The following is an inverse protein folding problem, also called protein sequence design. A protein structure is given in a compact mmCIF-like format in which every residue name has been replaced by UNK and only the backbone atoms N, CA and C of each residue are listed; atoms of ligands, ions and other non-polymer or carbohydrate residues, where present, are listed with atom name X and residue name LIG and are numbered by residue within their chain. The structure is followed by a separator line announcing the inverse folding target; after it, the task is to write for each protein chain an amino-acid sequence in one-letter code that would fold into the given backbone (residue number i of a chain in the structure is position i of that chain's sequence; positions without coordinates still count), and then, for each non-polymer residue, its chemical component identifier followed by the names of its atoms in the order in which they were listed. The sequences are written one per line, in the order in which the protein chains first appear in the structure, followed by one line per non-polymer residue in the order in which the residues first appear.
data_IF_455411131882
#
_entry.id   IF_455411131882
#
_cell.length_a   1.000
_cell.length_b   1.000
_cell.length_c   1.000
_cell.angle_alpha   90.00
_cell.angle_beta   90.00
_cell.angle_gamma   90.00
#
_symmetry.space_group_name_H-M   'P 1'
#
loop_
_entity.id
_entity.type
_entity.pdbx_description
1 polymer ?
#
# COMPACT_ATOMS: atom_id res chain seq x y z
N UNK A 1 7.39 22.63 -24.65
CA UNK A 1 6.37 23.10 -23.93
C UNK A 1 5.99 21.99 -23.17
N UNK A 2 5.73 22.07 -21.83
CA UNK A 2 5.23 20.91 -20.89
C UNK A 2 4.53 21.85 -19.62
N UNK A 3 3.48 21.04 -19.46
CA UNK A 3 2.39 21.31 -17.82
C UNK A 3 2.86 20.38 -17.36
N UNK A 4 3.43 20.45 -15.63
CA UNK A 4 3.42 19.79 -14.78
C UNK A 4 2.53 19.91 -13.71
N UNK A 5 2.37 18.61 -13.49
CA UNK A 5 1.03 18.54 -12.40
C UNK A 5 1.53 18.01 -10.98
N UNK A 6 1.75 18.41 -9.86
CA UNK A 6 2.18 18.31 -8.83
C UNK A 6 1.16 17.57 -7.97
N UNK A 7 0.79 16.32 -7.39
CA UNK A 7 0.29 16.27 -5.95
C UNK A 7 0.62 16.87 -4.61
N UNK A 8 0.62 18.06 -3.82
CA UNK A 8 1.38 18.65 -3.03
C UNK A 8 1.21 17.25 -1.50
N UNK A 9 0.58 16.46 -1.75
CA UNK A 9 0.50 15.25 -0.93
C UNK A 9 1.12 14.39 -0.98
N UNK A 10 1.77 13.45 -2.02
CA UNK A 10 2.53 12.39 -2.43
C UNK A 10 3.35 12.52 -3.24
N UNK A 11 3.61 14.01 -3.56
CA UNK A 11 4.35 14.63 -4.52
C UNK A 11 4.48 13.64 -5.57
N UNK A 12 3.71 12.91 -6.04
CA UNK A 12 3.67 12.30 -7.62
C UNK A 12 3.33 13.33 -8.36
N UNK A 13 4.11 13.27 -9.66
CA UNK A 13 4.17 14.48 -10.66
C UNK A 13 4.20 13.82 -11.82
N UNK A 14 3.25 14.53 -12.50
CA UNK A 14 2.94 14.29 -13.87
C UNK A 14 3.64 15.53 -15.34
N UNK A 15 4.39 15.20 -16.43
CA UNK A 15 5.20 16.00 -16.87
C UNK A 15 4.12 15.58 -18.29
N UNK A 16 3.42 16.54 -19.43
CA UNK A 16 3.26 16.53 -20.05
C UNK A 16 3.48 17.35 -21.11
N UNK A 17 4.00 16.78 -22.42
CA UNK A 17 3.87 17.92 -23.72
C UNK A 17 2.68 18.50 -24.40
N UNK A 18 2.69 19.55 -24.05
CA UNK A 18 1.20 19.73 -24.43
C UNK A 18 1.57 20.97 -26.05
N UNK A 19 0.46 21.08 -26.57
CA UNK A 19 0.44 22.09 -27.60
C UNK A 19 0.66 23.57 -27.68
N UNK A 20 1.44 24.18 -28.25
CA UNK A 20 1.69 25.62 -27.99
C UNK A 20 0.55 26.80 -28.00
N UNK A 21 -0.27 26.35 -28.69
CA UNK A 21 -1.66 26.78 -28.16
C UNK A 21 -2.25 26.99 -27.00
N UNK A 22 -2.03 25.85 -26.32
CA UNK A 22 -2.51 25.29 -25.03
C UNK A 22 -1.88 26.52 -23.71
N UNK A 23 -0.66 27.44 -23.83
CA UNK A 23 -0.08 27.83 -23.08
C UNK A 23 -1.08 29.27 -22.90
N UNK A 24 -2.52 29.60 -23.79
CA UNK A 24 -2.88 30.84 -23.46
C UNK A 24 -4.76 30.07 -22.85
N UNK A 25 -4.52 28.64 -22.46
CA UNK A 25 -5.36 28.56 -21.56
C UNK A 25 -5.46 28.83 -20.64
N UNK A 26 -6.94 29.54 -19.81
CA UNK A 26 -6.84 29.13 -18.60
C UNK A 26 -6.82 28.14 -16.99
N UNK A 27 -6.41 28.14 -16.15
CA UNK A 27 -6.04 26.88 -15.17
C UNK A 27 -6.92 26.05 -15.61
N UNK A 28 -8.44 26.67 -15.01
CA UNK A 28 -9.80 25.54 -15.45
C UNK A 28 -9.51 24.70 -16.97
N UNK A 29 -9.22 25.43 -18.14
CA UNK A 29 -9.69 24.66 -19.25
C UNK A 29 -8.20 24.12 -19.38
N UNK A 30 -7.05 24.62 -18.80
CA UNK A 30 -5.86 23.32 -18.79
C UNK A 30 -5.95 22.31 -18.19
N UNK A 31 -6.27 22.73 -16.77
CA UNK A 31 -6.74 21.47 -16.09
C UNK A 31 -7.88 20.19 -16.52
N UNK A 32 -8.93 21.19 -17.11
CA UNK A 32 -9.98 20.09 -17.55
C UNK A 32 -9.21 19.24 -19.10
N UNK A 33 -8.82 19.85 -20.00
CA UNK A 33 -8.15 19.38 -20.64
C UNK A 33 -6.91 18.38 -20.20
N UNK A 34 -6.02 18.84 -19.79
CA UNK A 34 -4.92 17.65 -19.22
C UNK A 34 -4.80 17.18 -18.28
N UNK A 35 -5.89 17.02 -17.52
CA UNK A 35 -5.94 16.75 -16.09
C UNK A 35 -7.32 15.56 -16.19
N UNK A 36 -8.55 16.43 -16.15
CA UNK A 36 -9.99 15.66 -16.06
C UNK A 36 -10.34 14.70 -17.55
N UNK A 37 -9.94 15.14 -18.72
CA UNK A 37 -10.05 14.65 -19.87
C UNK A 37 -9.05 14.29 -20.71
N UNK A 38 -7.86 13.92 -20.06
CA UNK A 38 -6.72 13.88 -20.84
C UNK A 38 -6.72 12.59 -21.02
N UNK A 39 -6.26 12.04 -22.59
CA UNK A 39 -6.19 10.89 -23.66
C UNK A 39 -5.25 10.33 -23.25
N UNK A 40 -4.87 10.32 -21.77
CA UNK A 40 -3.74 9.25 -21.74
C UNK A 40 -2.67 8.16 -22.36
N UNK A 41 -3.54 7.24 -22.80
CA UNK A 41 -2.74 6.24 -23.56
C UNK A 41 -2.84 6.63 -24.89
N UNK A 42 -3.58 7.63 -25.81
CA UNK A 42 -2.85 8.45 -26.51
C UNK A 42 -1.54 9.11 -26.57
N UNK A 43 -1.80 9.88 -25.35
CA UNK A 43 -0.44 11.07 -25.19
C UNK A 43 0.71 9.62 -24.83
N UNK A 44 0.84 8.90 -24.35
CA UNK A 44 2.15 7.65 -23.92
C UNK A 44 2.40 7.21 -25.48
N UNK A 45 1.49 6.89 -26.20
CA UNK A 45 1.52 6.09 -27.51
C UNK A 45 2.05 7.36 -28.81
N UNK A 46 2.15 8.41 -28.56
CA UNK A 46 2.94 9.77 -29.27
C UNK A 46 3.97 10.43 -28.46
N UNK A 47 4.69 10.25 -27.58
CA UNK A 47 5.84 10.36 -26.01
C UNK A 47 5.89 11.49 -25.96
N UNK A 48 4.19 11.79 -25.43
CA UNK A 48 4.24 13.19 -25.46
C UNK A 48 4.19 13.05 -23.66
N UNK A 49 3.98 11.91 -22.98
CA UNK A 49 3.90 11.56 -21.53
C UNK A 49 4.64 10.22 -21.57
N UNK A 50 5.55 10.12 -20.74
CA UNK A 50 5.95 8.76 -19.73
C UNK A 50 4.63 8.05 -19.54
N UNK A 51 5.13 6.66 -19.26
CA UNK A 51 4.32 5.95 -18.62
C UNK A 51 4.52 5.77 -17.21
N UNK A 52 5.57 6.65 -16.18
CA UNK A 52 5.19 6.69 -15.09
C UNK A 52 4.59 8.23 -14.96
N UNK A 53 4.43 9.24 -15.44
CA UNK A 53 3.65 10.37 -15.46
C UNK A 53 2.20 10.02 -16.25
N UNK A 54 1.87 9.12 -16.24
CA UNK A 54 0.18 8.98 -17.02
C UNK A 54 0.20 8.11 -15.84
N UNK A 55 0.60 6.98 -14.86
CA UNK A 55 0.52 6.75 -13.57
C UNK A 55 0.35 8.08 -12.64
N UNK A 56 1.27 8.69 -12.63
CA UNK A 56 0.77 10.19 -11.35
C UNK A 56 -0.38 10.72 -11.42
N UNK A 57 -0.55 10.60 -13.21
CA UNK A 57 -1.89 11.81 -13.64
C UNK A 57 -2.63 10.94 -12.82
N UNK A 58 -3.10 9.63 -13.33
CA UNK A 58 -4.29 9.17 -13.14
C UNK A 58 -4.56 9.32 -11.68
N UNK A 59 -3.21 8.96 -10.96
CA UNK A 59 -3.66 8.88 -9.30
C UNK A 59 -4.17 10.32 -8.70
N UNK A 60 -3.15 11.32 -9.37
CA UNK A 60 -3.79 12.97 -9.26
C UNK A 60 -5.49 12.73 -9.53
N UNK A 61 -5.89 12.38 -10.48
CA UNK A 61 -7.11 12.40 -11.79
C UNK A 61 -8.24 12.25 -10.17
N UNK A 62 -7.92 11.26 -9.85
CA UNK A 62 -9.00 10.39 -8.38
C UNK A 62 -8.57 11.18 -6.97
N UNK A 63 -7.81 11.89 -7.36
CA UNK A 63 -7.02 12.62 -6.17
C UNK A 63 -8.33 13.63 -5.92
N UNK A 64 -7.89 14.13 -7.09
CA UNK A 64 -8.55 16.15 -7.24
C UNK A 64 -10.22 16.11 -7.64
N UNK A 65 -10.66 15.00 -8.29
CA UNK A 65 -12.34 15.23 -8.34
C UNK A 65 -13.25 14.11 -7.75
N UNK A 66 -14.34 14.62 -7.28
CA UNK A 66 -15.88 14.27 -7.02
C UNK A 66 -16.03 12.65 -7.46
N UNK A 67 -15.98 11.55 -7.17
CA UNK A 67 -16.45 10.31 -8.20
C UNK A 67 -17.85 9.33 -7.60
N UNK A 68 -18.71 9.27 -8.55
CA UNK A 68 -19.55 8.54 -8.31
C UNK A 68 -19.58 7.50 -8.13
N UNK A 69 -20.35 6.83 -7.70
CA UNK A 69 -20.46 5.08 -7.38
C UNK A 69 -19.90 3.93 -8.79
N UNK A 70 -20.02 4.39 -10.03
CA UNK A 70 -19.94 3.84 -11.46
C UNK A 70 -18.50 4.58 -11.82
N UNK A 71 -18.02 5.15 -10.72
CA UNK A 71 -16.51 5.38 -11.19
C UNK A 71 -15.69 6.38 -11.91
N UNK A 72 -17.77 7.44 -12.56
CA UNK A 72 -17.24 8.88 -13.14
C UNK A 72 -17.09 9.86 -12.74
N UNK A 73 -15.72 10.51 -12.24
CA UNK A 73 -15.04 12.05 -12.43
C UNK A 73 -16.56 13.47 -12.44
N UNK A 74 -16.98 13.60 -11.42
CA UNK A 74 -17.62 14.67 -11.30
C UNK A 74 -17.57 16.39 -11.31
N UNK A 75 -17.01 16.23 -10.10
CA UNK A 75 -16.54 18.12 -9.40
C UNK A 75 -15.12 17.88 -9.28
N UNK A 76 -14.46 19.14 -9.25
CA UNK A 76 -13.10 19.34 -8.04
C UNK A 76 -13.88 18.65 -6.59
N UNK A 77 -13.05 17.95 -5.65
CA UNK A 77 -12.99 17.89 -4.18
C UNK A 77 -13.12 19.03 -3.75
N UNK A 78 -13.83 19.53 -2.77
CA UNK A 78 -14.28 20.98 -2.80
C UNK A 78 -13.16 21.33 -1.78
N UNK A 79 -13.10 22.35 -1.57
CA UNK A 79 -11.56 22.96 -0.29
C UNK A 79 -10.31 22.42 -0.64
N UNK A 80 -10.26 21.78 -2.14
CA UNK A 80 -8.92 21.87 -2.61
C UNK A 80 -8.56 23.53 -3.49
N UNK A 81 -7.10 23.36 -3.87
CA UNK A 81 -6.29 24.44 -4.33
C UNK A 81 -5.45 24.30 -5.31
N UNK A 82 -5.63 24.88 -6.54
CA UNK A 82 -4.37 24.97 -7.29
C UNK A 82 -3.39 25.85 -7.12
N UNK A 83 -2.05 26.04 -6.74
CA UNK A 83 -1.09 26.72 -6.22
C UNK A 83 0.09 26.49 -7.76
N UNK A 84 0.60 27.96 -8.09
CA UNK A 84 1.59 27.74 -8.54
C UNK A 84 2.48 29.13 -8.08
N UNK A 85 3.86 28.56 -7.58
CA UNK A 85 4.87 28.91 -6.99
C UNK A 85 4.31 29.53 -5.58
N UNK A 86 3.53 28.70 -4.74
CA UNK A 86 3.44 29.06 -3.67
C UNK A 86 1.73 30.26 -3.54
N UNK A 87 1.62 30.62 -4.63
CA UNK A 87 0.41 31.28 -5.10
C UNK A 87 -1.02 30.14 -5.64
N UNK A 88 -2.09 30.97 -5.07
CA UNK A 88 -3.15 30.26 -5.22
C UNK A 88 -4.18 30.80 -6.38
N UNK A 89 -4.22 30.19 -7.71
CA UNK A 89 -4.71 30.24 -8.52
C UNK A 89 -6.47 30.20 -9.03
N UNK A 90 -6.79 31.15 -9.45
CA UNK A 90 -8.39 30.59 -9.65
C UNK A 90 -8.69 30.41 -11.16
N UNK A 91 -9.82 30.09 -11.42
CA UNK A 91 -10.10 28.84 -12.66
C UNK A 91 -9.91 29.85 -14.47
N UNK A 92 -9.99 30.87 -13.69
CA UNK A 92 -9.93 31.88 -14.75
C UNK A 92 -8.83 32.42 -14.99
N UNK A 93 -7.65 31.97 -14.34
CA UNK A 93 -6.33 32.75 -13.87
C UNK A 93 -5.89 32.52 -15.25
N UNK A 94 -5.04 32.99 -15.97
CA UNK A 94 -3.63 32.43 -16.69
C UNK A 94 -2.91 31.78 -16.23
N UNK A 95 -2.37 30.79 -16.34
CA UNK A 95 -0.95 30.29 -15.86
C UNK A 95 0.57 30.92 -16.07
N UNK A 96 1.40 30.84 -15.50
CA UNK A 96 2.85 31.43 -16.12
C UNK A 96 3.46 30.59 -16.82
N UNK A 97 4.51 30.29 -17.69
CA UNK A 97 5.44 29.89 -17.96
C UNK A 97 6.70 30.35 -16.97
N UNK A 98 7.61 29.00 -16.60
CA UNK A 98 8.83 29.16 -16.49
C UNK A 98 9.83 28.44 -17.30
N UNK A 99 10.64 29.06 -17.73
CA UNK A 99 11.94 28.87 -18.38
C UNK A 99 12.71 28.11 -17.40
N UNK A 100 13.04 26.56 -17.36
CA UNK A 100 13.91 25.98 -16.37
C UNK A 100 15.14 25.07 -17.68
N UNK A 101 15.77 24.31 -16.45
CA UNK A 101 16.80 23.61 -17.68
C UNK A 101 16.31 22.04 -17.12
N UNK A 102 15.94 20.89 -17.66
CA UNK A 102 15.72 19.68 -17.47
C UNK A 102 16.86 19.02 -17.93
N UNK A 103 17.60 18.33 -17.33
CA UNK A 103 18.55 17.59 -18.03
C UNK A 103 19.68 18.43 -19.13
N UNK A 104 19.95 19.57 -18.85
CA UNK A 104 20.84 20.30 -19.51
C UNK A 104 20.05 21.17 -20.52
N UNK A 105 18.81 21.14 -20.59
CA UNK A 105 17.94 21.06 -21.84
C UNK A 105 16.93 22.23 -21.33
N UNK A 106 17.14 23.88 -21.82
CA UNK A 106 16.05 24.99 -21.11
C UNK A 106 14.95 24.58 -22.32
N UNK A 107 13.85 24.15 -20.51
CA UNK A 107 11.89 24.08 -21.80
C UNK A 107 11.27 24.91 -21.12
N UNK A 108 10.23 25.11 -21.36
CA UNK A 108 9.20 25.92 -20.66
C UNK A 108 8.43 25.23 -20.28
N UNK A 109 7.95 25.29 -19.11
CA UNK A 109 7.02 24.39 -18.22
C UNK A 109 5.86 25.53 -17.58
N UNK A 110 4.25 24.74 -17.75
CA UNK A 110 3.72 25.27 -16.80
C UNK A 110 3.47 24.93 -15.78
N UNK A 111 4.12 24.75 -14.19
CA UNK A 111 3.74 24.18 -13.26
C UNK A 111 2.34 24.43 -12.68
N UNK A 112 1.90 23.39 -11.93
CA UNK A 112 0.78 23.62 -10.77
C UNK A 112 1.14 22.12 -9.91
N UNK A 113 0.95 23.23 -8.78
CA UNK A 113 0.86 21.81 -7.48
C UNK A 113 -0.77 21.74 -7.38
N UNK A 114 -1.44 20.56 -6.88
CA UNK A 114 -2.73 20.28 -6.08
C UNK A 114 -2.73 20.32 -5.30
N UNK A 115 -3.14 21.35 -4.06
CA UNK A 115 -3.07 21.26 -2.60
C UNK A 115 -4.81 20.62 -2.12
N UNK A 116 -4.88 19.53 -1.89
CA UNK A 116 -5.93 19.13 -1.59
C UNK A 116 -5.83 18.59 0.22
N UNK A 117 -4.65 19.51 0.85
CA UNK A 117 -4.77 18.78 2.79
C UNK A 117 -6.01 19.11 3.22
N UNK A 118 -6.86 20.55 3.17
CA UNK A 118 -7.87 21.01 3.13
C UNK A 118 -9.45 20.25 3.08
N UNK A 119 -9.33 19.61 2.25
CA UNK A 119 -10.09 18.28 1.70
C UNK A 119 -10.60 17.72 2.56
N UNK A 120 -9.18 17.11 3.31
CA UNK A 120 -9.60 15.96 4.42
C UNK A 120 -10.27 14.66 3.79
N UNK A 121 -10.88 13.70 4.47
CA UNK A 121 -11.19 12.60 3.61
C UNK A 121 -12.53 12.34 3.28
N UNK A 122 -12.50 12.75 1.99
CA UNK A 122 -13.63 13.05 0.52
C UNK A 122 -13.72 11.37 -0.30
N UNK A 123 -12.73 11.08 0.00
CA UNK A 123 -12.84 9.64 -1.06
C UNK A 123 -14.41 8.84 -1.14
N UNK A 124 -14.90 8.53 -2.09
CA UNK A 124 -15.97 7.54 -2.75
C UNK A 124 -15.03 6.51 -2.97
N UNK A 125 -14.89 5.41 -2.08
CA UNK A 125 -14.57 4.08 -2.03
C UNK A 125 -15.06 2.99 -3.19
N UNK A 126 -16.19 3.35 -3.36
CA UNK A 126 -16.81 2.00 -4.39
C UNK A 126 -16.75 2.90 -5.66
N UNK A 127 -17.13 4.54 -5.79
CA UNK A 127 -16.41 4.95 -7.38
C UNK A 127 -14.90 4.64 -7.20
N UNK A 128 -13.76 4.53 -6.51
CA UNK A 128 -12.94 4.84 -6.80
C UNK A 128 -12.03 3.43 -6.82
N UNK A 129 -12.53 2.16 -6.73
CA UNK A 129 -12.15 0.91 -7.22
C UNK A 129 -12.92 0.73 -8.58
N UNK A 130 -14.65 0.82 -8.02
CA UNK A 130 -14.75 0.68 -9.77
C UNK A 130 -14.09 1.43 -11.40
N UNK A 131 -13.68 2.98 -10.62
CA UNK A 131 -12.82 3.24 -11.73
C UNK A 131 -11.47 3.09 -12.24
N UNK A 132 -10.86 2.38 -11.16
CA UNK A 132 -9.25 1.71 -11.46
C UNK A 132 -9.57 0.16 -12.00
N UNK A 133 -10.50 -0.62 -11.45
CA UNK A 133 -11.27 -1.52 -12.48
C UNK A 133 -11.55 -1.50 -13.46
N UNK A 134 -12.08 -0.82 -14.17
CA UNK A 134 -12.92 -0.31 -15.31
C UNK A 134 -11.62 0.00 -16.35
N UNK A 135 -10.87 0.73 -15.90
CA UNK A 135 -9.84 1.46 -16.86
C UNK A 135 -8.41 0.07 -16.93
N UNK A 136 -8.28 -0.73 -15.79
CA UNK A 136 -7.90 -2.11 -16.46
C UNK A 136 -8.30 -3.47 -16.40
N UNK A 137 -9.73 -3.23 -16.84
CA UNK A 137 -10.60 -4.57 -16.56
C UNK A 137 -9.87 -5.82 -16.78
N UNK A 138 -9.00 -5.65 -18.47
CA UNK A 138 -8.82 -7.09 -19.44
C UNK A 138 -7.99 -7.74 -18.39
N UNK A 139 -6.98 -6.59 -17.66
CA UNK A 139 -5.67 -6.87 -16.95
C UNK A 139 -6.33 -7.57 -15.47
N UNK A 140 -7.00 -7.43 -14.77
CA UNK A 140 -7.83 -8.11 -13.49
C UNK A 140 -8.87 -9.26 -13.68
N UNK A 141 -9.42 -8.85 -15.10
CA UNK A 141 -10.21 -10.24 -16.00
C UNK A 141 -9.31 -11.17 -15.54
N UNK A 142 -7.74 -11.09 -16.66
CA UNK A 142 -7.20 -12.24 -16.67
C UNK A 142 -6.26 -12.61 -15.49
N UNK A 143 -6.28 -11.56 -14.49
CA UNK A 143 -5.42 -12.30 -13.18
C UNK A 143 -5.98 -13.17 -12.42
N UNK A 144 -7.74 -12.70 -12.26
CA UNK A 144 -8.33 -13.61 -11.23
C UNK A 144 -8.64 -15.29 -12.66
N UNK A 145 -8.87 -15.16 -13.65
CA UNK A 145 -8.45 -15.93 -14.45
C UNK A 145 -7.46 -17.12 -14.09
N UNK A 146 -6.65 -16.47 -14.16
CA UNK A 146 -4.84 -17.26 -14.02
C UNK A 146 -5.09 -17.78 -12.59
N UNK A 147 -5.53 -17.18 -11.69
CA UNK A 147 -5.59 -17.24 -10.53
C UNK A 147 -6.34 -18.56 -10.10
N UNK A 148 -7.94 -18.42 -10.70
CA UNK A 148 -8.40 -19.77 -10.65
C UNK A 148 -8.21 -21.00 -11.14
N UNK A 149 -7.46 -20.80 -12.52
CA UNK A 149 -6.81 -21.73 -13.15
C UNK A 149 -5.77 -22.88 -12.84
N UNK A 150 -5.16 -22.06 -11.64
CA UNK A 150 -3.92 -22.64 -10.66
C UNK A 150 -4.22 -23.64 -9.77
N UNK A 151 -5.55 -23.69 -9.84
CA UNK A 151 -6.31 -24.93 -8.77
C UNK A 151 -7.35 -25.70 -9.42
N UNK A 152 -8.50 -25.09 -10.20
CA UNK A 152 -9.54 -25.47 -10.84
C UNK A 152 -9.50 -25.66 -12.43
N UNK A 153 -9.90 -26.43 -12.81
CA UNK A 153 -9.98 -26.86 -14.40
C UNK A 153 -11.60 -26.94 -14.91
N UNK A 154 -11.35 -26.49 -16.32
CA UNK A 154 -13.10 -27.47 -16.78
C UNK A 154 -14.09 -26.63 -16.21
N UNK A 155 -14.98 -27.16 -16.05
CA UNK A 155 -16.95 -27.20 -15.87
C UNK A 155 -16.63 -26.35 -14.37
N UNK A 156 -15.59 -27.16 -13.38
CA UNK A 156 -15.70 -26.03 -11.93
C UNK A 156 -14.80 -24.66 -12.28
N UNK A 157 -14.00 -24.55 -12.62
CA UNK A 157 -13.25 -23.64 -13.32
C UNK A 157 -14.45 -22.22 -13.75
N UNK A 158 -15.21 -22.50 -14.80
CA UNK A 158 -16.37 -22.20 -15.31
C UNK A 158 -17.34 -21.62 -14.53
N UNK A 159 -17.42 -22.84 -13.57
CA UNK A 159 -18.61 -22.64 -12.37
C UNK A 159 -17.98 -21.36 -11.36
N UNK A 160 -16.64 -21.55 -11.15
CA UNK A 160 -16.45 -20.47 -9.87
C UNK A 160 -16.58 -18.95 -10.73
N UNK A 161 -15.92 -19.08 -11.92
CA UNK A 161 -15.92 -17.48 -12.16
C UNK A 161 -17.05 -16.63 -12.97
N UNK A 162 -18.33 -18.04 -12.97
CA UNK A 162 -19.72 -17.43 -13.50
C UNK A 162 -20.37 -16.80 -12.04
N UNK A 163 -19.80 -16.98 -10.54
CA UNK A 163 -20.52 -16.47 -9.24
C UNK A 163 -21.80 -17.11 -9.12
N UNK A 164 -22.22 -18.19 -9.49
CA UNK A 164 -23.79 -18.57 -9.77
C UNK A 164 -24.41 -18.98 -8.27
N UNK A 165 -23.56 -19.18 -7.22
CA UNK A 165 -23.34 -19.96 -6.22
C UNK A 165 -22.83 -19.00 -5.10
N UNK A 166 -23.21 -19.68 -4.36
CA UNK A 166 -22.13 -18.77 -2.76
C UNK A 166 -21.30 -20.09 -2.60
N UNK A 167 -21.02 -21.21 -2.96
CA UNK A 167 -19.90 -22.06 -2.71
C UNK A 167 -19.00 -21.65 -3.90
N UNK A 168 -19.54 -21.28 -5.14
CA UNK A 168 -18.56 -20.45 -6.66
C UNK A 168 -18.13 -19.18 -6.01
N UNK A 169 -18.55 -18.81 -4.79
CA UNK A 169 -18.24 -17.61 -4.63
C UNK A 169 -17.04 -17.41 -3.58
N UNK A 170 -17.25 -18.02 -2.78
CA UNK A 170 -16.63 -19.03 -1.57
C UNK A 170 -15.05 -19.40 -2.41
N UNK A 171 -15.12 -20.40 -3.24
CA UNK A 171 -13.97 -20.70 -4.11
C UNK A 171 -13.13 -19.86 -4.84
N UNK A 172 -13.81 -19.06 -5.41
CA UNK A 172 -13.34 -17.36 -5.59
C UNK A 172 -12.32 -17.01 -4.73
N UNK A 173 -13.12 -16.35 -3.39
CA UNK A 173 -12.71 -15.75 -2.46
C UNK A 173 -11.38 -16.86 -2.09
N UNK A 174 -11.22 -17.83 -1.88
CA UNK A 174 -10.24 -18.70 -1.46
C UNK A 174 -8.88 -18.76 -2.78
N UNK A 175 -8.99 -18.60 -3.60
CA UNK A 175 -7.71 -18.79 -4.92
C UNK A 175 -7.37 -17.20 -4.68
N UNK A 176 -8.12 -16.03 -4.61
CA UNK A 176 -7.72 -15.38 -4.52
C UNK A 176 -6.97 -14.59 -3.30
N UNK A 177 -7.38 -15.02 -2.36
CA UNK A 177 -6.67 -14.87 -0.74
C UNK A 177 -5.41 -15.95 -0.60
N UNK A 178 -5.45 -17.04 -1.44
CA UNK A 178 -4.13 -17.82 -1.38
C UNK A 178 -3.48 -17.40 -2.06
N UNK A 179 -3.69 -16.24 -3.40
CA UNK A 179 -2.50 -15.91 -4.29
C UNK A 179 -1.84 -15.06 -3.81
N UNK A 180 -2.93 -14.27 -2.75
CA UNK A 180 -2.29 -12.71 -2.23
C UNK A 180 -1.12 -13.53 -0.70
N UNK A 181 -1.61 -14.11 -0.43
CA UNK A 181 -1.40 -14.59 1.26
C UNK A 181 0.29 -15.22 0.48
N UNK A 182 0.47 -16.00 -0.59
CA UNK A 182 1.63 -16.40 -0.86
C UNK A 182 2.58 -15.29 -1.84
N UNK A 183 2.43 -13.89 -1.90
CA UNK A 183 2.89 -13.02 -2.48
C UNK A 183 3.72 -12.81 -1.15
N UNK A 184 4.92 -11.87 -1.79
CA UNK A 184 5.55 -11.36 -0.68
C UNK A 184 5.14 -10.73 0.33
N UNK A 185 5.86 -10.52 1.68
CA UNK A 185 6.00 -9.72 2.49
C UNK A 185 6.99 -8.78 2.43
N UNK A 186 6.57 -7.40 1.91
CA UNK A 186 7.75 -6.49 1.40
C UNK A 186 7.28 -5.12 1.67
N UNK A 187 8.69 -4.03 1.98
CA UNK A 187 8.87 -3.12 1.80
C UNK A 187 9.90 -2.88 0.82
N UNK A 188 10.63 -3.30 0.39
CA UNK A 188 11.41 -2.71 -0.63
C UNK A 188 11.48 -2.13 -1.98
N UNK A 189 9.96 -2.29 -2.25
CA UNK A 189 9.44 -1.70 -3.17
C UNK A 189 9.08 -0.48 -3.23
N UNK A 190 9.01 -0.11 -1.96
CA UNK A 190 9.15 1.71 -1.80
C UNK A 190 10.29 2.42 -1.96
N UNK A 191 11.06 1.72 -1.78
CA UNK A 191 12.75 2.47 -2.22
C UNK A 191 13.04 2.22 -3.62
N UNK A 192 12.77 1.20 -4.44
CA UNK A 192 12.78 0.80 -5.66
C UNK A 192 12.04 1.09 -6.21
N UNK A 193 12.22 0.92 -7.83
CA UNK A 193 11.12 1.12 -9.12
C UNK A 193 10.52 2.52 -9.05
N UNK A 194 9.01 2.43 -8.92
CA UNK A 194 8.08 3.31 -9.08
C UNK A 194 8.41 4.20 -7.79
N UNK A 195 8.59 3.92 -6.37
CA UNK A 195 9.16 4.20 -5.11
C UNK A 195 7.72 4.69 -4.68
N UNK A 196 6.36 3.86 -4.28
CA UNK A 196 5.34 4.12 -4.32
C UNK A 196 5.15 4.29 -2.85
N UNK A 197 5.35 5.31 -1.77
CA UNK A 197 5.72 5.84 -0.63
C UNK A 197 4.31 4.19 0.57
N UNK A 198 3.10 4.63 -0.28
CA UNK A 198 2.43 3.39 0.42
C UNK A 198 1.23 3.19 -1.31
N UNK A 199 1.10 1.52 -1.29
CA UNK A 199 0.66 0.98 -2.43
C UNK A 199 -1.58 0.77 -2.13
N UNK A 200 -2.14 1.55 -3.02
CA UNK A 200 -3.48 1.16 -3.09
C UNK A 200 -3.36 -0.52 -3.56
N UNK A 201 -4.93 -0.89 -3.42
CA UNK A 201 -5.51 -2.77 -3.42
C UNK A 201 -4.75 -2.55 -4.94
N UNK A 202 -5.10 -1.93 -6.26
CA UNK A 202 -5.22 -2.38 -7.36
C UNK A 202 -3.04 -2.34 -7.69
N UNK A 203 -2.42 -1.17 -7.24
CA UNK A 203 -1.29 -1.35 -7.44
C UNK A 203 -0.01 -2.40 -6.31
N UNK A 204 -1.37 -2.83 -5.73
CA UNK A 204 -0.67 -4.54 -4.98
C UNK A 204 -0.83 -5.42 -5.88
N UNK A 205 -2.04 -5.05 -6.44
CA UNK A 205 -2.64 -6.73 -7.24
C UNK A 205 -1.47 -6.34 -8.68
N UNK A 206 -0.82 -5.57 -8.95
CA UNK A 206 0.14 -5.30 -10.46
C UNK A 206 1.41 -5.64 -9.48
N UNK A 207 1.64 -5.69 -8.05
CA UNK A 207 3.30 -5.87 -7.71
C UNK A 207 2.76 -7.49 -7.10
N UNK A 208 2.12 -7.99 -6.93
CA UNK A 208 1.46 -9.58 -6.99
C UNK A 208 1.50 -10.43 -8.44
N UNK A 209 1.30 -9.52 -8.88
CA UNK A 209 1.48 -10.26 -10.75
C UNK A 209 2.94 -10.03 -11.15
N UNK A 210 3.71 -9.31 -10.65
CA UNK A 210 5.47 -8.97 -10.91
C UNK A 210 5.90 -10.15 -10.20
N UNK A 211 5.41 -10.62 -9.22
CA UNK A 211 6.01 -11.33 -8.64
C UNK A 211 6.47 -11.17 -7.10
N UNK A 212 5.81 -10.08 -7.01
CA UNK A 212 6.42 -9.30 -5.63
C UNK A 212 5.17 -9.43 -4.78
N UNK A 213 5.03 -8.12 -3.81
CA UNK A 213 4.05 -8.33 -2.72
C UNK A 213 3.99 -6.92 -1.93
N UNK A 214 3.12 -7.20 -0.54
CA UNK A 214 3.24 -5.78 0.30
C UNK A 214 2.97 -6.14 1.04
N UNK A 215 2.67 -5.33 2.29
CA UNK A 215 2.76 -4.93 3.70
C UNK A 215 1.35 -5.60 3.77
N UNK A 216 0.71 -5.66 5.14
CA UNK A 216 -0.47 -6.29 5.61
C UNK A 216 -1.85 -5.86 4.98
N UNK A 217 -2.09 -4.32 5.28
CA UNK A 217 -2.61 -3.34 5.21
C UNK A 217 -2.99 -3.05 3.51
N UNK A 218 -1.68 -3.43 2.37
CA UNK A 218 -1.78 -3.25 1.28
C UNK A 218 -2.73 -4.82 0.50
N UNK A 219 -1.99 -5.33 1.19
CA UNK A 219 -2.89 -7.01 0.78
C UNK A 219 -4.16 -7.08 0.62
N UNK A 220 -4.80 -6.63 1.92
CA UNK A 220 -6.29 -6.93 2.41
C UNK A 220 -6.80 -5.89 1.52
N UNK A 221 -6.47 -4.67 0.91
CA UNK A 221 -6.99 -3.78 0.05
C UNK A 221 -6.97 -4.21 -1.77
N UNK A 222 -5.90 -4.79 -2.03
CA UNK A 222 -5.93 -6.07 -2.69
C UNK A 222 -6.51 -7.13 -3.19
N UNK A 223 -6.77 -8.39 -1.74
CA UNK A 223 -8.28 -8.81 -2.09
C UNK A 223 -9.41 -8.13 -1.74
N UNK A 224 -9.99 -7.12 -1.54
CA UNK A 224 -11.05 -6.44 -1.69
C UNK A 224 -11.00 -5.47 -2.52
N UNK A 225 -9.91 -5.19 -3.40
CA UNK A 225 -10.58 -4.19 -4.38
C UNK A 225 -10.51 -5.38 -5.71
N UNK A 226 -10.51 -6.31 -5.81
CA UNK A 226 -10.18 -7.55 -6.51
C UNK A 226 -11.74 -7.72 -6.59
N UNK A 227 -12.49 -8.60 -5.20
CA UNK A 227 -13.55 -8.68 -4.89
C UNK A 227 -14.72 -7.64 -4.98
N UNK A 228 -14.76 -6.82 -4.45
CA UNK A 228 -15.33 -5.12 -5.10
C UNK A 228 -16.16 -5.55 -6.67
N UNK A 229 -14.33 -5.22 -7.31
CA UNK A 229 -14.62 -5.29 -8.62
C UNK A 229 -15.10 -6.69 -9.53
N UNK A 230 -15.83 -7.75 -8.45
CA UNK A 230 -16.56 -8.70 -8.77
C UNK A 230 -17.70 -8.93 -8.22
N UNK A 231 -18.31 -7.91 -7.62
CA UNK A 231 -19.47 -7.38 -7.10
C UNK A 231 -19.55 -8.51 -5.82
N UNK A 232 -18.43 -8.69 -4.93
CA UNK A 232 -18.69 -9.49 -3.59
C UNK A 232 -18.30 -8.70 -2.94
N UNK A 233 -19.30 -8.40 -1.90
CA UNK A 233 -19.29 -7.56 -1.14
C UNK A 233 -18.71 -7.85 0.35
N UNK A 234 -17.66 -6.69 0.77
CA UNK A 234 -16.86 -6.99 1.98
C UNK A 234 -16.54 -6.11 2.99
N UNK A 235 -16.54 -6.14 4.13
CA UNK A 235 -15.94 -5.39 5.50
C UNK A 235 -14.45 -5.63 6.25
N UNK A 236 -14.02 -4.58 6.02
CA UNK A 236 -12.81 -4.38 6.69
C UNK A 236 -13.08 -4.94 8.22
N UNK A 237 -12.19 -5.67 8.96
CA UNK A 237 -12.22 -6.05 10.44
C UNK A 237 -10.85 -5.56 10.64
N UNK A 238 -10.89 -4.85 11.89
CA UNK A 238 -9.98 -4.20 12.65
C UNK A 238 -9.16 -5.63 13.65
N UNK A 239 -8.13 -5.63 14.13
CA UNK A 239 -7.21 -6.31 14.53
C UNK A 239 -5.45 -6.18 15.39
N UNK A 240 -5.72 -6.58 16.31
CA UNK A 240 -4.00 -6.56 17.09
C UNK A 240 -3.89 -7.32 18.78
N UNK A 241 -3.02 -7.38 19.18
CA UNK A 241 -2.44 -8.40 20.15
C UNK A 241 -3.36 -7.26 21.32
N UNK A 242 -3.47 -8.54 22.05
CA UNK A 242 -3.95 -9.05 23.55
C UNK A 242 -5.22 -7.75 23.71
N UNK A 243 -5.87 -7.70 22.91
CA UNK A 243 -7.41 -6.64 23.73
C UNK A 243 -8.80 -7.83 23.01
N UNK A 244 -9.13 -8.55 24.09
CA UNK A 244 -10.68 -8.97 23.69
C UNK A 244 -11.41 -7.89 22.88
N UNK A 245 -11.76 -6.81 24.01
CA UNK A 245 -12.61 -5.69 23.99
C UNK A 245 -12.86 -4.92 22.74
N UNK A 246 -14.29 -4.47 22.74
CA UNK A 246 -14.60 -3.69 21.09
C UNK A 246 -13.51 -2.16 20.88
N UNK A 247 -13.16 -1.92 20.00
CA UNK A 247 -12.30 -0.72 19.72
C UNK A 247 -12.88 0.64 20.21
N UNK A 248 -11.99 1.06 20.66
CA UNK A 248 -13.28 2.95 21.19
C UNK A 248 -12.89 3.49 19.57
N UNK A 249 -13.70 3.27 19.27
CA UNK A 249 -13.87 4.45 17.54
C UNK A 249 -13.94 6.08 17.63
N UNK A 250 -14.42 6.74 19.19
CA UNK A 250 -14.25 7.55 18.94
C UNK A 250 -12.80 7.90 19.48
N UNK A 251 -11.73 7.39 20.20
CA UNK A 251 -10.97 7.54 20.14
C UNK A 251 -10.17 7.43 19.08
N UNK A 252 -10.06 6.40 18.51
CA UNK A 252 -9.57 5.94 16.91
C UNK A 252 -9.75 7.56 15.99
N UNK A 253 -11.25 7.98 16.13
CA UNK A 253 -11.19 8.83 15.20
C UNK A 253 -10.54 10.04 15.22
N UNK A 254 -10.28 10.39 16.79
CA UNK A 254 -10.04 11.36 17.09
C UNK A 254 -8.25 11.52 16.87
N UNK A 255 -7.75 10.41 16.63
CA UNK A 255 -6.24 10.16 16.20
C UNK A 255 -5.94 10.83 14.63
N UNK A 256 -7.53 10.49 14.12
CA UNK A 256 -7.08 10.56 12.51
C UNK A 256 -7.44 12.04 12.18
N UNK A 257 -8.39 12.58 13.22
CA UNK A 257 -8.68 13.49 12.81
C UNK A 257 -7.65 15.00 13.24
N UNK A 258 -6.67 14.49 14.54
CA UNK A 258 -5.76 15.30 15.05
C UNK A 258 -4.23 15.11 14.93
N UNK A 259 -3.80 13.55 13.84
CA UNK A 259 -2.57 13.44 14.16
C UNK A 259 -1.70 13.72 15.20
N UNK A 260 -2.91 13.39 16.84
CA UNK A 260 -1.82 13.48 18.02
C UNK A 260 -2.08 11.81 18.15
N UNK A 261 -0.46 11.59 18.63
CA UNK A 261 -0.53 10.19 18.86
C UNK A 261 -0.02 10.29 20.13
N UNK A 262 0.15 11.31 21.36
CA UNK A 262 1.00 11.22 22.66
C UNK A 262 -0.12 10.79 23.64
N UNK A 263 -1.20 10.05 22.90
CA UNK A 263 -2.35 9.21 24.08
C UNK A 263 -3.13 8.04 23.62
N UNK A 264 -2.16 8.01 22.75
CA UNK A 264 -3.18 6.96 21.57
C UNK A 264 -2.48 5.45 21.74
N UNK A 265 -0.99 4.65 22.39
CA UNK A 265 0.08 4.09 21.79
C UNK A 265 -0.66 3.12 22.79
N UNK A 266 -1.60 2.79 23.54
CA UNK A 266 -2.81 1.92 23.88
C UNK A 266 -3.94 1.56 22.60
N UNK A 267 -4.28 2.45 22.31
CA UNK A 267 -5.27 2.46 21.24
C UNK A 267 -5.31 2.10 19.71
N UNK A 268 -3.63 2.57 19.20
CA UNK A 268 -3.36 2.10 18.11
C UNK A 268 -3.40 0.82 18.07
N UNK A 269 -2.97 -0.26 18.93
CA UNK A 269 -3.30 -1.81 19.27
C UNK A 269 -4.31 -2.15 18.55
N UNK A 270 -5.58 -1.33 18.28
CA UNK A 270 -6.49 -1.71 17.58
C UNK A 270 -6.44 -2.22 16.49
N UNK A 271 -5.84 -1.12 15.42
CA UNK A 271 -5.70 -1.28 13.84
C UNK A 271 -4.53 -1.79 13.54
N UNK A 272 -3.53 -2.13 14.30
CA UNK A 272 -2.16 -2.38 13.43
C UNK A 272 -2.18 -3.70 12.83
N UNK A 273 -3.51 -4.22 12.39
CA UNK A 273 -3.67 -5.37 11.47
C UNK A 273 -5.07 -5.01 10.97
N UNK A 274 -5.70 -5.53 9.67
CA UNK A 274 -6.57 -5.79 9.10
C UNK A 274 -6.89 -7.11 8.38
N UNK A 275 -8.16 -7.18 8.35
CA UNK A 275 -8.46 -8.61 7.46
C UNK A 275 -10.29 -7.93 6.89
N UNK A 276 -10.39 -9.23 5.98
CA UNK A 276 -11.86 -8.82 5.55
C UNK A 276 -12.65 -9.90 5.87
N UNK A 277 -14.01 -9.33 6.28
CA UNK A 277 -15.47 -9.96 6.41
C UNK A 277 -16.68 -9.92 4.81
N UNK A 278 -16.69 -11.22 4.75
CA UNK A 278 -17.70 -11.23 3.24
C UNK A 278 -19.14 -11.41 4.02
N UNK A 279 -19.96 -11.17 3.54
CA UNK A 279 -21.25 -11.73 3.50
C UNK A 279 -21.88 -12.27 2.54
N UNK A 280 -21.86 -13.74 2.32
CA UNK A 280 -22.12 -14.63 1.19
C UNK A 280 -23.11 -15.45 1.33
N UNK A 281 -24.02 -14.43 0.83
CA UNK A 281 -25.89 -14.83 1.13
C UNK A 281 -26.61 -15.23 2.39
N UNK A 282 -25.87 -14.44 3.36
CA UNK A 282 -26.29 -14.43 4.91
C UNK A 282 -25.20 -15.66 5.50
N UNK A 283 -24.01 -15.97 4.92
CA UNK A 283 -23.08 -16.37 5.78
C UNK A 283 -21.70 -15.84 5.64
N UNK A 284 -21.25 -15.35 6.69
CA UNK A 284 -19.94 -14.83 7.21
C UNK A 284 -18.54 -15.50 7.29
N UNK A 285 -17.97 -14.67 6.03
CA UNK A 285 -16.63 -15.36 5.74
C UNK A 285 -15.69 -14.50 6.62
N UNK A 286 -14.51 -14.88 7.23
CA UNK A 286 -13.86 -13.89 7.62
C UNK A 286 -12.05 -14.46 7.16
N UNK A 287 -11.68 -13.51 6.33
CA UNK A 287 -10.39 -14.10 5.77
C UNK A 287 -9.03 -13.46 5.81
N UNK A 288 -7.92 -13.97 6.24
CA UNK A 288 -6.47 -12.99 6.77
C UNK A 288 -5.52 -14.13 5.22
N UNK A 289 -5.54 -12.90 4.44
CA UNK A 289 -4.62 -12.86 3.45
C UNK A 289 -2.94 -12.17 3.31
N UNK A 290 -2.60 -11.87 4.47
CA UNK A 290 -1.41 -10.71 4.73
C UNK A 290 -0.35 -11.79 4.90
N UNK A 291 -0.38 -12.86 5.34
CA UNK A 291 1.10 -14.00 5.47
C UNK A 291 1.89 -12.52 6.41
N UNK A 292 3.35 -12.86 5.77
CA UNK A 292 4.38 -12.46 6.67
C UNK A 292 4.49 -13.63 8.67
N UNK A 293 3.63 -12.64 9.11
CA UNK A 293 4.11 -13.22 10.71
C UNK A 293 2.50 -13.98 10.98
N UNK A 294 1.69 -13.65 9.78
CA UNK A 294 0.57 -13.51 9.94
C UNK A 294 -0.33 -15.05 9.28
N UNK A 295 -1.34 -16.24 10.13
CA UNK A 295 -1.28 -17.62 9.43
C UNK A 295 -2.41 -17.26 8.57
N UNK A 296 -2.67 -17.65 7.46
CA UNK A 296 -3.67 -18.15 6.67
C UNK A 296 -4.86 -17.88 7.37
N UNK A 297 -6.00 -17.22 7.80
CA UNK A 297 -7.07 -17.32 8.55
C UNK A 297 -8.14 -17.66 7.17
N UNK A 298 -8.90 -18.57 7.34
CA UNK A 298 -10.23 -18.93 6.21
C UNK A 298 -11.39 -19.51 6.74
N UNK A 299 -12.29 -19.08 7.71
CA UNK A 299 -13.44 -19.34 8.76
C UNK A 299 -14.36 -19.04 8.05
N UNK A 300 -15.66 -19.61 8.24
CA UNK A 300 -17.55 -19.19 7.81
C UNK A 300 -18.11 -19.78 8.52
N UNK A 301 -19.24 -18.88 8.86
CA UNK A 301 -20.55 -19.07 9.51
C UNK A 301 -19.98 -19.13 11.53
N UNK A 302 -20.24 -20.43 11.66
CA UNK A 302 -20.11 -20.34 13.14
C UNK A 302 -18.46 -19.97 13.73
N UNK A 303 -18.11 -20.80 12.79
CA UNK A 303 -16.39 -20.56 12.99
C UNK A 303 -15.71 -19.17 12.66
N UNK A 304 -16.14 -18.29 11.88
CA UNK A 304 -16.00 -16.82 12.30
C UNK A 304 -16.30 -16.32 13.73
N UNK A 305 -17.48 -16.30 13.65
CA UNK A 305 -18.35 -15.91 14.91
C UNK A 305 -17.51 -16.03 16.07
N UNK A 306 -16.43 -17.23 16.18
CA UNK A 306 -15.82 -17.49 17.89
C UNK A 306 -14.62 -16.36 17.39
N UNK A 307 -14.23 -15.78 16.28
CA UNK A 307 -13.06 -14.53 16.20
C UNK A 307 -13.79 -13.29 16.70
N UNK A 308 -15.17 -13.35 16.44
CA UNK A 308 -15.78 -11.71 16.31
C UNK A 308 -16.65 -11.81 17.40
N UNK A 309 -17.38 -12.65 18.01
CA UNK A 309 -18.32 -12.51 19.17
C UNK A 309 -17.63 -12.22 20.66
N UNK A 310 -17.57 -11.20 20.82
CA UNK A 310 -17.02 -10.52 21.93
C UNK A 310 -17.48 -11.30 23.81
N UNK A 311 -18.44 -12.37 23.36
CA UNK A 311 -18.43 -13.04 24.68
C UNK A 311 -17.73 -14.16 25.12
N UNK A 312 -16.87 -14.97 24.01
CA UNK A 312 -15.95 -15.98 23.96
C UNK A 312 -15.05 -15.46 22.56
N UNK A 313 -14.22 -14.77 22.59
CA UNK A 313 -13.89 -14.44 21.81
C UNK A 313 -12.49 -15.14 21.73
N UNK A 314 -12.38 -16.08 20.53
CA UNK A 314 -11.19 -16.46 19.82
C UNK A 314 -10.21 -15.70 19.17
N UNK A 315 -8.15 -15.82 20.38
CA UNK A 315 -7.82 -15.10 19.97
C UNK A 315 -7.09 -15.89 18.26
N UNK A 316 -6.22 -15.54 17.43
CA UNK A 316 -5.53 -15.96 16.84
C UNK A 316 -4.17 -15.53 17.16
N UNK A 317 -3.09 -16.94 17.42
CA UNK A 317 -1.67 -16.70 17.61
C UNK A 317 -0.92 -16.01 16.20
N UNK A 318 -0.31 -15.52 16.32
CA UNK A 318 0.35 -14.93 15.60
C UNK A 318 2.58 -14.87 15.87
N UNK A 319 2.98 -15.58 15.10
CA UNK A 319 4.28 -15.32 15.55
C UNK A 319 5.19 -14.40 15.03
N UNK A 320 5.25 -13.87 15.93
CA UNK A 320 6.03 -12.20 15.81
C UNK A 320 7.97 -13.06 15.62
N UNK A 321 8.76 -12.16 15.28
CA UNK A 321 10.30 -12.76 15.55
C UNK A 321 10.65 -13.23 16.27
N UNK A 322 10.43 -12.60 17.98
CA UNK A 322 10.75 -13.06 19.51
C UNK A 322 9.60 -13.87 20.20
N UNK A 323 7.96 -13.26 19.86
CA UNK A 323 7.29 -13.91 20.88
C UNK A 323 5.74 -14.25 19.38
N UNK A 324 5.22 -15.18 20.66
CA UNK A 324 3.72 -15.98 19.88
C UNK A 324 2.69 -14.38 20.83
N UNK A 325 2.09 -13.71 19.83
CA UNK A 325 0.98 -12.71 20.43
C UNK A 325 -0.51 -13.27 20.02
N UNK A 326 -1.31 -12.55 20.77
CA UNK A 326 -2.85 -13.08 20.65
C UNK A 326 -3.26 -12.26 19.68
N UNK A 327 -3.65 -12.43 18.72
CA UNK A 327 -4.16 -10.82 17.70
C UNK A 327 -6.27 -10.97 17.87
N UNK A 328 -7.03 -10.45 18.09
CA UNK A 328 -8.47 -10.32 18.15
C UNK A 328 -8.58 -9.27 17.01
N UNK A 329 -9.80 -9.64 16.48
CA UNK A 329 -10.79 -9.52 15.16
C UNK A 329 -11.64 -8.82 15.91
N UNK A 330 -11.50 -7.23 15.16
CA UNK A 330 -12.96 -6.40 16.00
C UNK A 330 -13.60 -5.67 14.53
N UNK A 331 -14.85 -5.90 14.85
CA UNK A 331 -15.76 -4.76 13.87
C UNK A 331 -15.49 -3.85 13.87
N UNK A 332 -15.52 -2.70 12.81
CA UNK A 332 -15.63 -1.45 13.38
C UNK A 332 -16.45 -0.50 12.04
N UNK A 333 -16.86 0.63 12.58
CA UNK A 333 -17.02 1.52 11.39
C UNK A 333 -15.86 1.30 10.07
N UNK A 334 -16.78 1.43 8.99
CA UNK A 334 -16.41 1.13 8.13
C UNK A 334 -15.95 2.84 7.16
N UNK A 335 -16.05 3.60 7.68
CA UNK A 335 -15.56 4.83 7.47
C UNK A 335 -14.08 5.05 8.34
N UNK A 336 -14.03 4.21 9.34
CA UNK A 336 -12.94 4.74 10.37
C UNK A 336 -11.94 4.01 9.96
N UNK A 337 -12.00 2.75 8.92
CA UNK A 337 -10.76 1.87 8.37
C UNK A 337 -10.37 2.67 7.06
N UNK A 338 -11.39 2.66 6.49
CA UNK A 338 -11.18 3.84 5.09
C UNK A 338 -10.65 4.77 4.97
N UNK A 339 -11.29 6.16 6.55
CA UNK A 339 -9.81 7.10 6.10
C UNK A 339 -8.53 6.60 7.24
N UNK A 340 -8.25 5.77 7.74
CA UNK A 340 -7.03 5.44 8.04
C UNK A 340 -6.38 4.68 6.76
N UNK A 341 -6.86 4.20 5.68
CA UNK A 341 -6.20 3.68 4.34
C UNK A 341 -5.84 5.01 3.59
N UNK A 342 -6.96 5.94 3.74
CA UNK A 342 -6.39 7.27 3.27
C UNK A 342 -5.85 8.38 3.46
N UNK A 343 -5.36 8.33 5.11
CA UNK A 343 -4.21 8.91 5.66
C UNK A 343 -3.14 8.21 5.40
N UNK A 344 -3.20 6.84 5.57
CA UNK A 344 -1.71 5.94 5.32
C UNK A 344 -0.90 6.74 3.57
N UNK A 345 -2.31 6.51 2.87
CA UNK A 345 -1.63 6.76 1.77
C UNK A 345 -1.55 8.24 1.21
N UNK A 346 -2.16 9.23 2.12
CA UNK A 346 -1.97 10.97 1.68
C UNK A 346 -1.92 11.49 2.53
N UNK A 347 -1.82 11.17 3.67
CA UNK A 347 -1.77 12.27 4.85
C UNK A 347 -0.60 12.19 5.40
N UNK A 348 0.12 10.64 6.10
CA UNK A 348 1.21 10.68 6.53
C UNK A 348 2.61 10.81 5.58
N UNK A 349 3.62 11.62 5.68
CA UNK A 349 4.46 11.82 4.21
C UNK A 349 5.60 11.01 4.23
N UNK A 350 5.83 10.25 5.68
CA UNK A 350 6.87 9.60 6.03
C UNK A 350 6.16 7.65 6.24
N UNK A 351 5.19 7.57 5.90
CA UNK A 351 4.47 6.25 5.87
C UNK A 351 5.24 5.34 5.81
N UNK A 352 6.17 5.24 4.77
CA UNK A 352 6.88 4.72 4.56
C UNK A 352 8.33 3.77 5.34
N UNK A 353 8.86 5.00 5.85
CA UNK A 353 9.53 4.59 7.28
C UNK A 353 9.14 4.21 8.51
N UNK A 354 7.61 4.89 8.52
CA UNK A 354 7.01 4.42 9.79
C UNK A 354 6.33 2.91 9.70
N UNK A 355 6.24 2.33 8.42
CA UNK A 355 6.28 0.92 8.37
C UNK A 355 6.96 0.40 8.32
N UNK A 356 8.67 0.55 8.09
CA UNK A 356 9.81 -0.37 8.03
C UNK A 356 10.10 -0.18 9.85
N UNK A 357 10.10 0.95 10.52
CA UNK A 357 11.39 1.19 11.41
C UNK A 357 10.46 0.99 12.82
N UNK A 358 8.91 2.10 12.82
CA UNK A 358 8.02 2.18 13.80
C UNK A 358 7.11 0.86 13.78
N UNK A 359 7.30 0.26 12.85
CA UNK A 359 6.06 -1.17 13.05
C UNK A 359 6.96 -2.18 12.90
N UNK A 360 8.09 -1.63 12.98
CA UNK A 360 9.33 -3.54 12.60
C UNK A 360 9.11 -4.06 11.62
N UNK A 361 8.10 -3.83 10.94
CA UNK A 361 8.03 -4.94 9.04
C UNK A 361 9.41 -4.54 8.29
N UNK A 362 10.32 -3.91 8.80
CA UNK A 362 11.76 -4.34 7.66
C UNK A 362 11.31 -4.20 6.52
N UNK A 363 12.19 -4.57 5.39
CA UNK A 363 12.05 -4.53 3.87
C UNK A 363 11.55 -6.01 3.64
N UNK A 364 11.62 -6.84 4.14
CA UNK A 364 11.26 -8.48 3.90
C UNK A 364 11.44 -9.66 4.93
N UNK A 365 10.21 -10.34 4.84
CA UNK A 365 9.61 -11.10 5.50
C UNK A 365 9.63 -12.76 5.02
N UNK A 366 10.07 -13.68 4.82
CA UNK A 366 9.57 -14.88 4.46
C UNK A 366 9.60 -15.78 5.31
N UNK A 367 9.90 -17.57 5.04
CA UNK A 367 9.27 -18.29 5.94
C UNK A 367 10.81 -18.58 6.60
N UNK A 368 12.20 -17.85 6.02
CA UNK A 368 13.16 -18.73 6.71
C UNK A 368 14.08 -16.88 7.05
N UNK A 369 13.39 -16.20 6.32
CA UNK A 369 14.75 -14.80 6.89
C UNK A 369 13.80 -13.83 6.93
N UNK A 370 14.02 -12.78 7.98
CA UNK A 370 13.92 -11.47 8.05
C UNK A 370 15.14 -10.41 7.74
N UNK A 371 14.60 -9.58 7.18
CA UNK A 371 15.91 -8.15 6.39
C UNK A 371 15.34 -6.97 7.01
N UNK A 372 16.08 -6.12 7.56
CA UNK A 372 15.53 -5.23 8.19
C UNK A 372 17.03 -3.97 8.16
N UNK A 373 16.41 -2.57 7.98
CA UNK A 373 18.06 -1.77 7.73
C UNK A 373 18.20 -1.47 9.22
N UNK A 374 19.79 -1.11 9.31
CA UNK A 374 19.85 -0.76 10.64
C UNK A 374 20.32 0.83 10.23
N UNK A 375 19.99 1.83 10.69
CA UNK A 375 20.39 3.17 10.13
C UNK A 375 21.51 3.59 11.30
N UNK A 376 22.19 4.40 10.96
CA UNK A 376 23.27 4.82 12.18
C UNK A 376 24.21 6.10 11.84
N UNK A 377 24.49 6.97 12.66
CA UNK A 377 25.59 8.32 12.40
C UNK A 377 26.61 7.60 12.88
N UNK A 378 26.97 6.69 13.67
CA UNK A 378 28.55 6.70 14.19
C UNK A 378 28.58 4.97 14.71
N UNK A 379 29.64 4.34 14.85
CA UNK A 379 30.33 3.41 15.07
C UNK A 379 30.02 2.82 16.55
N UNK A 380 29.67 4.15 17.26
CA UNK A 380 29.40 3.67 18.62
C UNK A 380 27.61 3.21 18.63
N UNK A 381 27.10 4.38 17.98
CA UNK A 381 25.35 3.57 18.08
C UNK A 381 25.15 2.46 17.02
N UNK A 382 25.86 2.20 15.84
CA UNK A 382 25.89 0.86 15.31
C UNK A 382 25.90 -0.22 15.95
N UNK A 383 26.94 -0.02 17.35
CA UNK A 383 27.47 -1.29 17.95
C UNK A 383 26.13 -1.18 19.40
N UNK A 384 25.60 -0.18 19.53
CA UNK A 384 24.19 -0.11 20.46
C UNK A 384 23.24 -0.83 20.03
N UNK A 385 23.08 -0.53 18.51
CA UNK A 385 21.80 -1.18 17.84
C UNK A 385 21.66 -3.01 17.39
N UNK A 386 23.31 -3.19 17.34
CA UNK A 386 23.58 -4.35 17.13
C UNK A 386 23.04 -5.34 18.34
N UNK A 387 24.17 -4.82 19.09
CA UNK A 387 23.74 -5.70 20.75
C UNK A 387 22.14 -5.42 21.16
N UNK A 388 21.47 -4.46 20.86
CA UNK A 388 19.82 -4.41 20.97
C UNK A 388 19.88 -5.62 20.17
N UNK A 389 19.77 -5.82 18.76
CA UNK A 389 19.02 -7.03 18.02
C UNK A 389 19.85 -8.31 18.49
N UNK A 390 20.77 -8.89 19.32
CA UNK A 390 21.81 -9.98 19.35
C UNK A 390 20.99 -10.23 21.18
N UNK A 391 20.29 -8.98 22.04
CA UNK A 391 20.09 -9.55 23.26
C UNK A 391 18.60 -9.80 22.88
N UNK A 392 17.74 -9.23 21.90
CA UNK A 392 16.50 -9.69 21.44
C UNK A 392 16.73 -11.47 20.62
N UNK A 393 17.52 -11.65 19.91
CA UNK A 393 18.11 -13.47 19.45
C UNK A 393 18.41 -14.40 19.84
N UNK A 394 18.95 -13.56 21.28
CA UNK A 394 20.13 -14.60 21.85
C UNK A 394 19.01 -15.85 22.55
N UNK A 395 18.09 -15.30 23.27
CA UNK A 395 17.29 -16.12 24.21
C UNK A 395 16.38 -16.82 22.98
N UNK A 396 15.85 -16.92 21.86
CA UNK A 396 15.40 -17.12 21.16
C UNK A 396 15.94 -17.98 20.26
N UNK A 397 17.42 -18.03 20.28
CA UNK A 397 18.38 -19.56 19.61
C UNK A 397 17.68 -18.63 18.39
N UNK A 398 17.88 -17.53 17.62
CA UNK A 398 17.67 -17.18 15.97
C UNK A 398 18.82 -16.66 16.05
N UNK A 399 19.07 -17.24 14.61
CA UNK A 399 20.90 -16.99 13.81
C UNK A 399 20.56 -15.32 13.12
N UNK A 400 21.49 -14.82 13.81
CA UNK A 400 21.22 -13.36 13.93
C UNK A 400 22.83 -12.95 12.68
N UNK A 401 22.60 -12.07 11.72
CA UNK A 401 23.87 -11.65 10.91
C UNK A 401 23.71 -9.91 10.72
N UNK A 402 24.47 -9.26 11.14
CA UNK A 402 24.27 -7.71 11.18
C UNK A 402 25.62 -7.25 10.63
N UNK A 403 25.54 -6.29 9.69
CA UNK A 403 26.55 -5.62 8.83
C UNK A 403 26.49 -4.32 8.47
N UNK A 404 27.71 -3.12 9.16
CA UNK A 404 27.02 -1.78 8.72
C UNK A 404 27.41 -1.98 7.00
N UNK A 405 27.74 -2.39 6.55
CA UNK A 405 27.65 -2.78 4.58
C UNK A 405 25.97 -2.80 4.50
N UNK A 406 25.36 -2.64 3.73
CA UNK A 406 24.27 -2.44 2.69
C UNK A 406 24.77 -4.10 1.75
N UNK A 407 25.17 -4.91 2.28
CA UNK A 407 25.18 -5.92 0.99
C UNK A 407 24.55 -7.31 1.82
N UNK A 408 24.05 -9.04 0.86
CA UNK A 408 23.89 -10.00 1.99
C UNK A 408 24.71 -10.99 1.10
N UNK A 409 25.78 -10.30 1.42
CA UNK A 409 27.17 -11.33 1.15
C UNK A 409 27.01 -12.57 2.74
N UNK A 410 26.12 -12.32 3.93
CA UNK A 410 26.33 -13.00 4.79
C UNK A 410 26.00 -14.47 4.36
N UNK A 411 26.09 -15.29 5.17
CA UNK A 411 25.64 -17.03 4.69
C UNK A 411 23.85 -16.61 4.99
N UNK A 412 23.17 -16.25 5.67
CA UNK A 412 21.85 -16.22 5.22
C UNK A 412 21.51 -15.02 4.39
N UNK A 413 21.73 -14.03 3.36
CA UNK A 413 21.99 -12.70 2.63
C UNK A 413 22.08 -13.90 1.27
N UNK A 414 23.06 -14.63 1.42
CA UNK A 414 23.78 -15.95 -0.08
C UNK A 414 22.80 -16.61 0.07
N UNK A 415 21.89 -17.04 0.92
CA UNK A 415 20.91 -18.29 0.97
C UNK A 415 19.83 -17.62 0.45
N UNK A 416 19.30 -16.29 0.89
CA UNK A 416 18.32 -15.23 0.19
C UNK A 416 18.16 -15.56 -1.23
N UNK A 417 19.68 -15.00 -1.33
CA UNK A 417 19.98 -14.22 -2.81
C UNK A 417 19.86 -15.92 -3.91
N UNK A 418 19.90 -16.86 -3.61
CA UNK A 418 20.12 -18.51 -3.89
C UNK A 418 18.26 -18.31 -3.84
N UNK A 419 17.69 -18.35 -2.99
CA UNK A 419 16.31 -18.79 -3.30
C UNK A 419 15.38 -17.65 -4.25
N UNK A 420 15.76 -16.69 -4.19
CA UNK A 420 15.05 -15.45 -4.62
C UNK A 420 16.02 -14.41 -5.31
N UNK A 421 16.34 -14.68 -6.51
CA UNK A 421 17.33 -13.42 -6.74
C UNK A 421 17.36 -12.13 -6.97
N UNK A 422 15.60 -11.80 -7.69
CA UNK A 422 15.23 -10.82 -7.51
C UNK A 422 14.83 -10.35 -6.47
N UNK A 423 14.50 -10.56 -5.06
CA UNK A 423 14.37 -9.80 -3.91
C UNK A 423 15.88 -9.51 -3.31
N UNK A 424 16.59 -10.32 -3.44
CA UNK A 424 18.50 -9.71 -2.82
C UNK A 424 18.37 -8.74 -3.78
N UNK A 425 18.35 -8.69 -5.11
CA UNK A 425 18.67 -7.26 -6.03
C UNK A 425 17.74 -6.35 -5.64
N UNK A 426 16.51 -6.59 -5.32
CA UNK A 426 15.07 -5.17 -4.71
C UNK A 426 15.98 -4.41 -3.58
N UNK A 427 16.74 -5.65 -2.94
CA UNK A 427 16.50 -4.86 -1.52
C UNK A 427 17.94 -3.94 -1.78
N UNK A 428 18.92 -4.32 -2.44
CA UNK A 428 20.70 -4.34 -2.43
C UNK A 428 20.25 -2.35 -3.38
N UNK A 429 19.05 -2.61 -4.40
CA UNK A 429 19.16 -1.53 -5.05
C UNK A 429 18.15 -0.20 -4.18
N UNK A 430 17.69 -0.69 -2.63
CA UNK A 430 16.88 0.00 -2.19
C UNK A 430 17.53 0.99 -0.94
N UNK A 431 18.45 1.15 -0.75
CA UNK A 431 19.61 1.19 0.00
C UNK A 431 19.43 2.71 -0.35
N UNK A 432 19.82 3.81 -1.23
CA UNK A 432 20.17 5.33 -1.68
C UNK A 432 18.83 5.91 -1.45
N UNK A 433 17.49 5.49 -1.74
CA UNK A 433 16.43 5.59 -1.67
C UNK A 433 15.90 5.72 -0.39
N UNK A 434 16.03 4.97 -0.01
CA UNK A 434 15.84 5.15 1.73
C UNK A 434 16.57 5.47 2.53
N UNK A 435 17.73 5.66 2.61
CA UNK A 435 18.26 6.41 2.97
C UNK A 435 18.31 8.10 2.88
N UNK A 436 17.70 8.39 1.79
CA UNK A 436 17.66 9.84 1.21
C UNK A 436 16.17 10.46 1.45
N UNK A 437 15.48 9.37 1.85
CA UNK A 437 13.86 9.72 2.84
C UNK A 437 14.05 9.57 4.14
N UNK A 438 14.59 8.67 4.91
CA UNK A 438 15.13 8.82 6.62
C UNK A 438 16.09 10.30 6.56
N UNK A 439 17.28 10.24 5.96
CA UNK A 439 17.38 11.75 6.13
C UNK A 439 16.90 13.28 6.26
N UNK A 440 16.02 12.63 4.91
CA UNK A 440 15.00 14.06 4.96
C UNK A 440 14.49 14.46 6.18
N UNK A 441 13.57 13.50 7.16
CA UNK A 441 12.97 13.61 8.69
C UNK A 441 14.12 13.81 9.72
N UNK A 442 15.06 12.53 9.75
CA UNK A 442 15.72 12.67 10.89
C UNK A 442 16.80 13.13 10.95
N UNK A 443 17.37 14.12 9.55
CA UNK A 443 18.53 14.95 9.44
C UNK A 443 19.58 14.14 8.62
N UNK A 444 20.39 15.00 8.38
CA UNK A 444 21.78 14.40 7.28
C UNK A 444 22.80 13.91 7.71
N UNK A 445 23.23 12.18 7.24
CA UNK A 445 24.54 12.02 7.80
C UNK A 445 24.69 10.62 8.22
N UNK A 446 23.30 9.87 7.91
CA UNK A 446 24.07 8.51 8.51
C UNK A 446 23.99 7.48 7.18
N UNK A 447 24.32 7.16 8.20
CA UNK A 447 25.17 5.74 6.95
C UNK A 447 23.88 4.34 7.31
N UNK A 448 23.75 3.59 6.37
CA UNK A 448 22.86 2.20 6.64
C UNK A 448 23.60 1.00 6.33
N UNK A 449 23.09 -0.09 7.41
CA UNK A 449 23.48 -1.55 7.13
C UNK A 449 22.62 -2.19 7.07
N UNK A 450 22.61 -3.49 6.96
CA UNK A 450 21.72 -4.56 7.29
C UNK A 450 21.96 -5.34 8.38
N UNK A 451 20.41 -5.95 8.82
CA UNK A 451 20.18 -6.95 10.05
C UNK A 451 19.47 -8.04 8.94
N UNK A 452 20.00 -8.93 9.31
CA UNK A 452 19.63 -10.73 8.87
C UNK A 452 19.12 -11.34 9.95
N UNK A 453 17.69 -11.81 9.86
CA UNK A 453 17.21 -12.43 11.20
C UNK A 453 16.81 -14.39 10.43
N UNK A 454 17.77 -15.15 11.02
CA UNK A 454 17.14 -15.85 10.46
C UNK A 454 15.71 -16.86 11.54
N UNK A 455 15.08 -16.90 9.92
CA UNK A 455 13.74 -17.30 11.31
C UNK A 455 13.52 -18.76 11.29
N UNK A 456 13.32 -20.08 12.08
CA UNK A 456 13.06 -21.11 12.43
C UNK A 456 11.68 -21.25 11.64
N UNK A 457 12.28 -22.79 10.59
CA UNK A 457 11.29 -22.77 9.90
C UNK A 457 9.70 -23.03 10.26
N UNK A 458 9.38 -21.45 9.55
CA UNK A 458 7.91 -20.93 9.84
C UNK A 458 6.60 -22.40 9.20
N UNK A 459 6.14 -22.91 10.06
CA UNK A 459 4.98 -24.19 9.43
C UNK A 459 4.26 -22.98 9.16
N UNK A 460 4.07 -22.76 7.66
CA UNK A 460 3.18 -22.32 7.04
C UNK A 460 1.98 -23.83 7.20
N UNK A 461 0.86 -23.71 7.76
CA UNK A 461 0.32 -24.88 7.98
C UNK A 461 -0.15 -25.29 6.59
N UNK A 462 0.14 -26.71 5.87
CA UNK A 462 -0.06 -26.66 4.51
C UNK A 462 -1.63 -26.66 3.87
N UNK A 463 -1.84 -25.85 2.96
CA UNK A 463 -2.64 -24.98 2.36
C UNK A 463 -3.84 -25.78 2.12
#
# INVERSE_FOLDING_TARGET
MFVQMTDALTDRTSAIRIEPEDVRLTVGALVDKHLRYCPVDTLVAQQRMSASSAQSLLALQDASYVLTDAGRLTHPIPNSSILQYDKPLGASDTPRVARIVADGVPIEVIALTFDRGPAGYARNWAGFHRRRWDRNRSFFEDFVNDTVSQTHRGSKHDEILALGSREASTELVRCLAKRIWRADFESYSRFTGNKLRYKTGDETVFSVAEGRGGICSEKVQALKFLTDGLGLESSYVLSGPGIPEPPPEDALRQILDTFDYSFSKRHMRYWQHVALLYDLDGVELLVDATNGNIPFLFVEGAEASEYLDYSQKKPLPVRMAEVSEQFYYHRADQSLVEDLYYAMENLVPEIDLVQVFDNELGLYIDESVFVTPVVYESEDEFESLKQQYATACEPEGLPLEISPSWSLDSPLGRDLRRRTPSVADAIEDSRDHLLERYDYFEGAGHQAGLVLIGLGKNPKPPV
#
